data_IF_432529462659
#
_entry.id   IF_432529462659
#
_cell.length_a   1.000
_cell.length_b   1.000
_cell.length_c   1.000
_cell.angle_alpha   90.00
_cell.angle_beta   90.00
_cell.angle_gamma   90.00
#
_symmetry.space_group_name_H-M   'P 1'
#
loop_
_entity.id
_entity.type
_entity.pdbx_description
1 polymer ?
#
# COMPACT_ATOMS: atom_id res chain seq x y z
N UNK A 1 -5.80 8.77 -10.06
CA UNK A 1 -5.89 7.89 -9.91
C UNK A 1 -6.53 7.62 -8.57
N UNK A 2 -8.10 6.87 -8.41
CA UNK A 2 -8.03 6.81 -7.23
C UNK A 2 -8.31 6.37 -5.79
N UNK A 3 -8.49 6.42 -4.61
CA UNK A 3 -7.53 5.09 -3.62
C UNK A 3 -8.45 3.78 -3.70
N UNK A 4 -9.43 3.51 -4.81
CA UNK A 4 -10.00 2.39 -5.36
C UNK A 4 -9.09 1.42 -6.27
N UNK A 5 -8.54 1.94 -7.38
CA UNK A 5 -7.93 1.86 -7.94
C UNK A 5 -6.33 2.02 -7.86
N UNK A 6 -5.77 2.18 -7.04
CA UNK A 6 -4.52 2.37 -6.59
C UNK A 6 -4.26 1.30 -5.74
N UNK A 7 -5.35 0.48 -4.77
CA UNK A 7 -5.35 -0.64 -3.79
C UNK A 7 -5.71 -1.68 -4.55
N UNK A 8 -6.14 -1.59 -6.12
CA UNK A 8 -5.65 -2.67 -7.04
C UNK A 8 -4.91 -2.83 -8.14
N UNK A 9 -4.26 -2.24 -8.07
CA UNK A 9 -2.87 -1.55 -8.20
C UNK A 9 -1.96 -2.12 -6.90
N UNK A 10 -0.89 -2.04 -6.38
CA UNK A 10 -0.45 -2.63 -5.42
C UNK A 10 -0.76 -4.01 -4.61
N UNK A 11 -2.00 -4.88 -4.92
CA UNK A 11 -2.30 -5.78 -4.91
C UNK A 11 -3.47 -5.63 -3.50
N UNK A 12 -4.19 -5.02 -3.00
CA UNK A 12 -4.65 -4.50 -1.29
C UNK A 12 -6.04 -4.65 -1.79
N UNK A 13 -6.89 -4.71 -0.57
CA UNK A 13 -8.41 -4.32 -0.37
C UNK A 13 -8.56 -2.73 -0.38
N UNK A 14 -9.06 -2.39 -0.91
CA UNK A 14 -9.47 -0.68 -0.64
C UNK A 14 -9.96 -0.41 0.91
N UNK A 15 -10.27 -1.12 1.39
CA UNK A 15 -10.75 -1.05 3.21
C UNK A 15 -9.25 -1.01 3.76
N UNK A 16 -8.42 -1.98 3.44
CA UNK A 16 -6.79 -2.50 3.86
C UNK A 16 -6.23 -1.43 3.80
N UNK A 17 -6.13 -0.54 2.59
CA UNK A 17 -5.73 0.96 2.17
C UNK A 17 -5.98 2.18 3.07
N UNK A 18 -7.32 2.09 3.02
CA UNK A 18 -7.80 2.97 3.90
C UNK A 18 -7.38 3.00 5.64
N UNK A 19 -7.15 1.48 6.05
CA UNK A 19 -6.99 1.06 7.41
C UNK A 19 -5.64 1.77 7.75
N UNK A 20 -4.59 1.43 6.07
CA UNK A 20 -2.78 1.94 6.71
C UNK A 20 -2.99 3.63 6.51
N UNK A 21 -3.70 4.03 5.65
CA UNK A 21 -3.71 5.43 5.28
C UNK A 21 -3.51 6.21 6.88
N UNK A 22 -4.75 5.51 7.64
CA UNK A 22 -5.08 5.73 9.03
C UNK A 22 -4.45 5.52 10.17
N UNK A 23 -3.36 4.62 9.75
CA UNK A 23 -2.24 4.56 10.91
C UNK A 23 -3.02 3.51 11.96
N UNK A 24 -4.30 2.69 11.35
CA UNK A 24 -5.20 1.23 12.26
C UNK A 24 -4.59 0.39 11.86
N UNK A 25 -3.33 -0.34 10.97
CA UNK A 25 -3.00 -0.87 10.44
C UNK A 25 -1.30 -0.57 9.95
N UNK A 26 -0.27 -1.53 9.53
CA UNK A 26 0.31 -1.67 9.31
C UNK A 26 0.25 -2.18 7.86
N UNK A 27 1.44 -2.06 6.47
CA UNK A 27 1.21 -2.46 5.44
C UNK A 27 1.65 -3.99 5.60
N UNK A 28 1.25 -5.33 5.39
CA UNK A 28 2.00 -6.31 4.71
C UNK A 28 3.39 -6.02 3.99
N UNK A 29 4.55 -7.19 4.32
CA UNK A 29 5.69 -6.83 3.66
C UNK A 29 5.44 -7.31 2.26
N UNK A 30 4.36 -8.39 1.57
CA UNK A 30 3.59 -8.20 0.28
C UNK A 30 3.36 -7.02 -0.23
N UNK A 31 2.73 -6.08 0.78
CA UNK A 31 2.04 -4.72 0.27
C UNK A 31 3.49 -3.66 -0.08
N UNK A 32 4.60 -4.16 0.57
CA UNK A 32 5.65 -3.57 0.89
C UNK A 32 6.53 -3.48 -0.81
N UNK A 33 6.54 -4.79 -0.79
CA UNK A 33 7.30 -5.65 -2.19
C UNK A 33 6.51 -4.78 -2.98
N UNK A 34 5.50 -4.47 -3.16
CA UNK A 34 4.41 -4.51 -4.23
C UNK A 34 4.65 -2.61 -4.67
N UNK A 35 4.55 -2.01 -3.66
CA UNK A 35 4.95 -0.68 -3.71
C UNK A 35 6.11 -0.83 -4.45
N UNK A 36 7.56 -0.90 -4.12
CA UNK A 36 8.68 -1.34 -4.13
C UNK A 36 8.81 -1.63 -5.71
N UNK A 37 8.47 -2.50 -5.88
CA UNK A 37 8.26 -2.47 -7.61
C UNK A 37 7.61 -2.25 -8.40
N UNK A 38 6.36 -1.45 -8.43
CA UNK A 38 5.80 -0.94 -9.01
C UNK A 38 5.79 0.73 -9.10
N UNK A 39 6.26 1.40 -7.71
CA UNK A 39 6.54 3.02 -7.96
C UNK A 39 8.37 2.90 -7.92
N UNK A 40 9.09 2.11 -7.65
CA UNK A 40 10.27 2.71 -7.27
C UNK A 40 10.76 3.11 -6.63
N UNK A 41 10.25 3.34 -5.30
CA UNK A 41 10.35 3.92 -4.30
C UNK A 41 11.07 3.31 -3.15
N UNK A 42 12.32 3.78 -2.25
CA UNK A 42 12.25 3.65 -1.34
C UNK A 42 11.41 3.59 0.18
N UNK A 43 11.17 2.78 0.28
CA UNK A 43 10.25 2.42 2.01
C UNK A 43 11.35 2.94 3.47
N UNK A 44 11.39 4.43 3.68
CA UNK A 44 11.71 4.92 4.79
C UNK A 44 11.59 4.51 5.93
N UNK A 45 11.82 4.09 6.90
CA UNK A 45 11.29 4.25 8.10
C UNK A 45 9.91 2.67 8.76
N UNK A 46 10.44 1.94 7.87
CA UNK A 46 9.73 0.76 8.82
C UNK A 46 10.34 -0.04 9.06
#
# INVERSE_FOLDING_TARGET
MNQKEFAVRIGVLQGTLSDIERGVCLPSWETIIALRGRFNCDLIGF
#
